data_IF_020682168943
#
_entry.id   IF_020682168943
#
_cell.length_a   1.000
_cell.length_b   1.000
_cell.length_c   1.000
_cell.angle_alpha   90.00
_cell.angle_beta   90.00
_cell.angle_gamma   90.00
#
_symmetry.space_group_name_H-M   'P 1'
#
loop_
_entity.id
_entity.type
_entity.pdbx_description
1 polymer ?
#
# COMPACT_ATOMS: atom_id res chain seq x y z
N UNK A 1 29.77 0.02 17.75
CA UNK A 1 29.19 1.13 17.99
C UNK A 1 30.66 2.17 17.84
N UNK A 2 31.80 1.74 17.05
CA UNK A 2 33.08 2.36 17.50
C UNK A 2 33.22 2.74 16.14
N UNK A 3 32.93 2.55 14.88
CA UNK A 3 33.12 3.35 13.50
C UNK A 3 32.64 4.15 12.85
N UNK A 4 31.73 4.65 13.45
CA UNK A 4 30.62 6.14 13.09
C UNK A 4 31.73 6.98 13.29
N UNK A 5 32.27 7.08 14.57
CA UNK A 5 33.53 8.32 14.59
C UNK A 5 34.67 8.46 13.77
N UNK A 6 35.10 7.57 13.57
CA UNK A 6 36.22 8.15 12.47
C UNK A 6 36.42 8.98 10.98
N UNK A 7 34.79 8.35 10.77
CA UNK A 7 34.38 8.91 9.65
C UNK A 7 34.49 10.31 9.15
N UNK A 8 33.96 11.19 10.82
CA UNK A 8 33.73 12.33 10.63
C UNK A 8 35.18 13.21 10.79
N UNK A 9 36.75 12.93 11.00
CA UNK A 9 37.52 14.13 11.45
C UNK A 9 38.10 13.84 9.61
N UNK A 10 37.75 13.49 8.30
CA UNK A 10 38.52 13.47 6.93
C UNK A 10 37.78 14.63 6.49
N UNK A 11 36.59 15.41 6.65
CA UNK A 11 36.12 16.86 6.03
C UNK A 11 36.43 17.84 6.18
N UNK A 12 37.89 17.92 7.59
CA UNK A 12 38.35 19.31 7.76
C UNK A 12 39.56 19.62 6.92
N UNK A 13 40.26 18.56 5.96
CA UNK A 13 41.19 19.05 5.49
C UNK A 13 41.44 19.37 3.92
N UNK A 14 40.22 19.21 3.21
CA UNK A 14 40.00 19.68 1.81
C UNK A 14 39.91 21.27 1.20
N UNK A 15 41.26 21.24 1.34
CA UNK A 15 41.88 22.45 0.47
C UNK A 15 42.34 22.38 -0.78
N UNK A 16 42.94 21.52 -1.28
CA UNK A 16 44.03 21.30 -2.13
C UNK A 16 44.01 20.21 -3.41
N UNK A 17 42.24 20.37 -3.72
CA UNK A 17 42.53 19.06 -5.12
C UNK A 17 41.13 19.82 -6.07
N UNK A 18 41.08 19.26 -6.83
CA UNK A 18 40.25 20.01 -7.80
C UNK A 18 38.68 19.40 -7.51
N UNK A 19 37.67 20.72 -6.85
CA UNK A 19 36.62 20.49 -6.20
C UNK A 19 35.95 20.08 -6.82
N UNK A 20 35.10 18.57 -6.49
CA UNK A 20 33.72 18.14 -7.10
C UNK A 20 32.89 19.43 -6.80
N UNK A 21 31.98 19.26 -8.66
CA UNK A 21 31.18 20.78 -8.80
C UNK A 21 30.15 20.64 -7.47
N UNK A 22 29.91 21.95 -7.27
CA UNK A 22 29.10 22.54 -5.86
C UNK A 22 27.89 21.90 -5.98
N UNK A 23 27.11 21.30 -7.32
CA UNK A 23 25.77 20.97 -7.30
C UNK A 23 25.93 19.25 -6.85
N UNK A 24 26.98 18.70 -7.42
CA UNK A 24 27.22 17.05 -7.45
C UNK A 24 27.55 16.95 -5.56
N UNK A 25 27.97 18.07 -5.21
CA UNK A 25 28.16 18.05 -3.46
C UNK A 25 26.97 18.36 -3.07
N UNK A 26 26.02 18.90 -3.26
CA UNK A 26 24.36 19.24 -2.47
C UNK A 26 23.92 18.09 -3.19
N UNK A 27 23.58 17.39 -4.66
CA UNK A 27 23.27 16.28 -4.28
C UNK A 27 23.74 15.66 -3.26
N UNK A 28 24.79 14.87 -3.38
CA UNK A 28 25.54 14.09 -2.31
C UNK A 28 24.72 14.10 -0.65
N UNK A 29 24.77 15.47 -0.47
CA UNK A 29 24.26 16.20 0.79
C UNK A 29 23.07 15.92 1.45
N UNK A 30 22.08 15.94 0.43
CA UNK A 30 20.52 16.05 -0.08
C UNK A 30 20.74 14.46 0.51
N UNK A 31 21.06 13.55 -0.69
CA UNK A 31 20.69 12.10 -0.46
C UNK A 31 21.42 11.48 1.11
N UNK A 32 22.62 11.78 1.47
CA UNK A 32 22.93 11.58 2.94
C UNK A 32 22.15 11.80 3.85
N UNK A 33 21.71 13.15 3.94
CA UNK A 33 20.47 13.61 5.20
C UNK A 33 19.22 12.75 4.57
N UNK A 34 18.65 12.27 4.04
CA UNK A 34 17.49 10.93 3.35
C UNK A 34 18.03 9.82 3.48
N UNK A 35 19.08 9.03 3.31
CA UNK A 35 19.59 7.87 3.54
C UNK A 35 19.95 7.94 5.10
N UNK A 36 20.00 8.96 6.13
CA UNK A 36 20.08 8.78 7.29
C UNK A 36 18.72 9.01 8.17
N UNK A 37 18.24 9.60 7.64
CA UNK A 37 16.58 9.54 7.98
C UNK A 37 16.17 8.23 7.21
N UNK A 38 16.18 7.79 6.53
CA UNK A 38 15.77 6.49 6.67
C UNK A 38 16.22 5.28 7.40
N UNK A 39 17.27 4.95 8.02
CA UNK A 39 18.46 4.58 8.68
C UNK A 39 17.60 4.61 10.07
N UNK A 40 17.61 5.95 10.62
CA UNK A 40 16.76 6.26 11.61
C UNK A 40 15.53 5.53 11.82
N UNK A 41 14.92 5.60 10.68
CA UNK A 41 13.07 4.93 10.74
C UNK A 41 12.90 3.16 11.12
N UNK A 42 14.18 2.97 9.99
CA UNK A 42 14.28 1.39 10.32
C UNK A 42 14.95 1.01 11.42
N UNK A 43 16.08 1.63 12.00
CA UNK A 43 16.28 1.41 13.32
C UNK A 43 15.09 1.62 14.54
N UNK A 44 14.46 2.54 14.29
CA UNK A 44 13.07 2.72 15.04
C UNK A 44 11.94 1.99 14.94
N UNK A 45 11.83 1.38 13.49
CA UNK A 45 10.95 0.05 13.28
C UNK A 45 11.26 -1.58 14.05
N UNK A 46 12.84 -1.38 13.30
CA UNK A 46 13.28 -2.82 14.13
C UNK A 46 13.20 -2.72 15.78
N UNK A 47 13.61 -1.57 16.10
CA UNK A 47 13.32 -1.45 17.73
C UNK A 47 11.88 -1.81 18.30
N UNK A 48 11.07 -1.55 17.83
CA UNK A 48 9.47 -1.84 17.96
C UNK A 48 9.09 -2.72 17.61
N UNK A 49 9.68 -3.48 16.53
CA UNK A 49 9.53 -5.19 16.28
C UNK A 49 10.47 -6.26 17.31
N UNK A 50 11.45 -5.67 18.10
CA UNK A 50 12.05 -6.58 18.49
C UNK A 50 11.44 -6.38 20.22
N UNK A 51 10.92 -5.24 20.44
CA UNK A 51 10.26 -4.76 21.60
C UNK A 51 8.65 -4.43 21.92
N UNK A 52 7.74 -5.17 21.24
CA UNK A 52 6.29 -4.48 20.87
C UNK A 52 5.82 -4.03 22.24
N UNK A 53 5.50 -2.71 22.35
CA UNK A 53 4.56 -2.33 23.32
C UNK A 53 3.16 -3.27 23.11
N UNK A 54 2.72 -3.73 24.26
CA UNK A 54 1.54 -4.43 24.10
C UNK A 54 0.12 -3.70 24.65
N UNK A 55 -0.83 -3.65 23.80
CA UNK A 55 -1.10 -4.22 22.73
C UNK A 55 -0.65 -4.03 21.54
N UNK A 56 0.23 -5.32 20.81
CA UNK A 56 0.60 -4.82 19.32
C UNK A 56 -0.62 -4.82 18.75
N UNK A 57 -0.64 -3.65 17.67
CA UNK A 57 -1.37 -3.54 16.76
C UNK A 57 -1.10 -3.34 14.92
N UNK A 58 -2.32 -4.12 14.65
CA UNK A 58 -1.75 -3.79 13.35
C UNK A 58 -1.97 -2.45 12.78
N UNK A 59 -2.94 -1.84 13.33
CA UNK A 59 -2.39 0.06 12.12
C UNK A 59 -1.55 0.31 13.04
N UNK A 60 -0.76 -0.08 13.85
CA UNK A 60 0.44 0.83 14.45
C UNK A 60 1.85 0.73 13.52
N UNK A 61 1.59 -0.79 13.56
CA UNK A 61 2.71 -2.03 12.54
C UNK A 61 2.58 -0.74 10.94
N UNK A 62 1.07 -0.96 10.62
CA UNK A 62 1.07 -0.46 8.92
C UNK A 62 1.20 1.02 8.59
N UNK A 63 1.30 1.70 9.84
CA UNK A 63 1.64 2.97 9.83
C UNK A 63 3.42 3.48 9.96
N UNK A 64 3.64 2.63 10.71
CA UNK A 64 5.26 2.60 10.45
C UNK A 64 5.92 1.58 8.98
N UNK A 65 5.17 1.23 8.19
CA UNK A 65 5.66 0.66 7.25
C UNK A 65 4.85 1.80 6.29
N UNK A 66 4.10 2.42 6.19
CA UNK A 66 4.04 3.65 5.24
C UNK A 66 4.69 4.98 5.27
N UNK A 67 5.29 5.09 6.52
CA UNK A 67 6.29 5.90 6.81
C UNK A 67 7.60 5.59 6.49
N UNK A 68 7.92 4.22 6.38
CA UNK A 68 8.92 3.85 5.41
C UNK A 68 9.29 3.51 4.48
N UNK A 69 7.90 3.61 3.49
CA UNK A 69 7.50 3.35 2.34
C UNK A 69 7.69 4.99 1.99
N UNK A 70 6.72 5.46 2.19
CA UNK A 70 7.12 7.43 1.36
C UNK A 70 8.59 7.89 1.81
N UNK A 71 9.31 7.18 2.87
CA UNK A 71 10.85 7.62 3.09
C UNK A 71 11.49 7.37 2.27
N UNK A 72 11.46 5.96 1.61
CA UNK A 72 12.02 5.27 0.88
C UNK A 72 11.91 5.63 -0.78
N UNK A 73 10.06 5.83 -1.13
CA UNK A 73 9.65 6.39 -2.55
C UNK A 73 10.60 7.83 -2.67
N UNK A 74 10.51 8.77 -1.95
CA UNK A 74 11.13 9.89 -1.64
C UNK A 74 12.56 10.09 -2.00
N UNK A 75 13.58 9.12 -1.80
CA UNK A 75 15.17 8.87 -1.66
C UNK A 75 14.85 8.36 -3.31
N UNK A 76 13.90 7.37 -3.78
CA UNK A 76 13.93 7.22 -5.16
C UNK A 76 13.29 8.07 -6.41
N UNK A 77 12.88 9.02 -5.72
CA UNK A 77 12.61 10.05 -6.91
C UNK A 77 13.79 10.83 -7.24
N UNK A 78 14.56 11.22 -6.04
CA UNK A 78 15.32 12.52 -5.99
C UNK A 78 16.57 11.09 -6.45
N UNK A 79 16.96 9.77 -6.33
CA UNK A 79 18.04 9.22 -6.87
C UNK A 79 17.82 9.19 -8.64
N UNK A 80 16.58 9.11 -8.85
CA UNK A 80 16.48 8.68 -10.49
C UNK A 80 16.39 10.07 -10.75
N UNK A 81 16.05 11.44 -10.32
CA UNK A 81 16.31 12.66 -11.00
C UNK A 81 18.09 13.12 -10.99
N UNK A 82 18.92 12.09 -9.81
CA UNK A 82 19.87 12.44 -10.03
C UNK A 82 20.61 11.92 -11.36
N UNK A 83 20.14 10.01 -11.67
CA UNK A 83 20.70 10.08 -12.87
C UNK A 83 20.00 10.18 -13.95
N UNK A 84 19.53 10.20 -14.14
CA UNK A 84 17.95 10.11 -15.84
C UNK A 84 17.85 11.47 -16.30
N UNK A 85 17.69 12.53 -15.21
CA UNK A 85 17.45 13.72 -16.27
C UNK A 85 19.12 14.43 -16.84
N UNK A 86 18.73 14.43 -18.02
CA UNK A 86 19.66 14.78 -19.24
C UNK A 86 20.64 15.59 -18.53
N UNK A 87 22.07 16.16 -18.90
CA UNK A 87 23.08 16.68 -18.84
C UNK A 87 23.61 17.57 -17.85
N UNK A 88 22.56 17.08 -16.41
CA UNK A 88 23.44 17.81 -15.11
C UNK A 88 22.73 16.32 -14.12
N UNK A 89 22.64 15.20 -14.41
CA UNK A 89 23.00 13.96 -14.15
C UNK A 89 24.55 13.69 -13.63
N UNK A 90 24.89 13.98 -11.99
CA UNK A 90 26.67 14.25 -12.09
C UNK A 90 26.48 12.50 -11.44
N UNK A 91 25.86 11.86 -10.78
CA UNK A 91 25.77 10.63 -9.75
C UNK A 91 26.75 9.71 -10.79
N UNK A 92 26.20 9.14 -12.55
CA UNK A 92 26.50 8.60 -12.72
C UNK A 92 28.07 8.39 -13.61
N UNK A 93 28.55 9.76 -13.52
CA UNK A 93 29.49 10.46 -13.52
C UNK A 93 31.09 10.00 -12.76
N UNK A 94 30.56 9.75 -11.60
CA UNK A 94 31.33 10.00 -10.23
C UNK A 94 31.86 8.35 -10.13
N UNK A 95 33.25 8.62 -9.83
CA UNK A 95 33.72 7.25 -9.15
C UNK A 95 34.33 7.30 -8.07
N UNK A 96 33.89 6.20 -7.00
CA UNK A 96 34.80 6.80 -5.66
C UNK A 96 35.92 5.87 -5.86
N UNK A 97 36.76 6.55 -4.90
CA UNK A 97 38.08 5.67 -4.61
C UNK A 97 38.38 6.19 -3.31
N UNK A 98 38.92 5.49 -2.38
CA UNK A 98 39.46 5.89 -1.35
C UNK A 98 40.69 6.58 -1.45
N UNK A 99 40.63 7.71 -0.79
CA UNK A 99 41.74 8.68 -0.69
C UNK A 99 43.19 7.83 -0.51
N UNK A 100 43.01 7.50 0.65
CA UNK A 100 43.97 6.83 1.03
C UNK A 100 44.12 5.36 0.77
N UNK A 101 45.55 4.54 0.21
CA UNK A 101 45.58 3.29 -0.21
C UNK A 101 45.74 2.71 0.90
N UNK A 102 44.50 1.53 1.30
CA UNK A 102 44.58 0.14 2.02
C UNK A 102 46.17 0.16 2.45
N UNK A 103 46.78 0.08 3.89
CA UNK A 103 48.14 -0.58 4.25
C UNK A 103 47.54 -1.70 4.77
N UNK A 104 46.63 -1.74 5.12
CA UNK A 104 46.38 -3.24 6.03
C UNK A 104 45.25 -3.97 4.79
N UNK A 105 45.33 -5.75 5.30
CA UNK A 105 44.40 -6.63 5.00
C UNK A 105 42.89 -6.02 5.11
N UNK A 106 42.73 -6.05 6.32
CA UNK A 106 41.99 -5.68 7.62
C UNK A 106 40.70 -4.15 6.50
N UNK A 107 41.58 -3.19 6.66
CA UNK A 107 41.00 -2.07 5.82
C UNK A 107 40.80 -2.68 4.27
N UNK A 108 41.59 -3.35 3.17
CA UNK A 108 41.05 -3.78 2.02
C UNK A 108 39.57 -4.42 2.26
N UNK A 109 39.46 -5.28 3.32
CA UNK A 109 37.89 -6.25 3.57
C UNK A 109 36.84 -5.35 3.82
N UNK A 110 37.42 -4.36 4.69
CA UNK A 110 36.28 -3.37 5.15
C UNK A 110 36.15 -2.63 4.14
N UNK A 111 36.78 -1.90 3.03
CA UNK A 111 36.44 -1.17 2.21
C UNK A 111 35.86 -2.00 0.90
N UNK A 112 36.27 -3.29 0.97
CA UNK A 112 35.56 -4.06 -0.18
C UNK A 112 34.36 -4.44 -0.30
N UNK A 113 33.56 -4.33 1.12
CA UNK A 113 32.36 -4.34 1.88
C UNK A 113 31.61 -3.28 1.48
N UNK A 114 31.98 -1.75 1.47
CA UNK A 114 31.50 -0.62 1.88
C UNK A 114 31.37 -0.05 0.48
N UNK A 115 32.15 -0.47 -0.57
CA UNK A 115 32.21 -0.03 -1.84
C UNK A 115 31.60 -1.04 -3.01
N UNK A 116 31.13 -1.93 -2.54
CA UNK A 116 30.29 -3.34 -3.06
C UNK A 116 29.53 -2.71 -3.57
N UNK A 117 29.42 -2.91 -5.18
CA UNK A 117 28.27 -2.64 -5.90
C UNK A 117 27.06 -4.14 -6.43
N UNK A 118 28.18 -5.26 -6.19
CA UNK A 118 27.14 -6.57 -6.19
C UNK A 118 26.07 -6.92 -5.59
N UNK A 119 24.81 -6.84 -6.44
CA UNK A 119 23.70 -7.41 -6.33
C UNK A 119 23.75 -8.45 -4.29
N UNK A 120 22.67 -8.35 -3.39
CA UNK A 120 22.65 -8.92 -2.81
C UNK A 120 22.17 -10.29 -2.93
N UNK A 121 22.23 -11.45 -2.86
CA UNK A 121 22.11 -12.79 -3.82
C UNK A 121 20.43 -13.05 -4.12
N UNK A 122 19.65 -12.98 -2.97
CA UNK A 122 18.53 -12.86 -2.92
C UNK A 122 17.31 -11.98 -3.80
N UNK A 123 18.01 -10.99 -4.42
CA UNK A 123 18.07 -9.89 -5.73
C UNK A 123 18.49 -10.79 -6.72
N UNK A 124 19.79 -10.73 -6.93
CA UNK A 124 19.95 -11.80 -8.31
C UNK A 124 19.12 -12.64 -8.47
N UNK A 125 18.88 -13.85 -7.49
CA UNK A 125 17.96 -14.80 -7.69
C UNK A 125 16.84 -14.10 -8.38
N UNK A 126 15.94 -13.32 -7.74
CA UNK A 126 15.10 -13.19 -8.12
C UNK A 126 14.75 -12.25 -9.38
N UNK A 127 16.19 -11.38 -10.41
CA UNK A 127 16.38 -11.16 -11.59
C UNK A 127 16.34 -12.26 -12.29
N UNK A 128 17.02 -13.28 -11.47
CA UNK A 128 17.14 -14.80 -12.63
C UNK A 128 15.80 -14.90 -13.13
N UNK A 129 15.36 -15.30 -11.83
CA UNK A 129 14.10 -16.11 -12.02
C UNK A 129 12.88 -15.05 -13.17
N UNK A 130 13.14 -13.90 -12.95
CA UNK A 130 11.53 -12.75 -13.80
C UNK A 130 12.31 -13.09 -15.31
N UNK A 131 14.34 -12.57 -15.55
CA UNK A 131 14.35 -12.59 -16.56
C UNK A 131 13.92 -14.27 -17.27
N UNK A 132 13.77 -15.03 -16.71
CA UNK A 132 13.21 -16.46 -16.88
C UNK A 132 12.12 -16.76 -17.68
N UNK A 133 11.00 -16.07 -16.82
CA UNK A 133 9.81 -16.04 -16.82
C UNK A 133 9.32 -14.93 -17.98
N UNK A 134 10.14 -13.92 -18.23
CA UNK A 134 10.39 -12.84 -19.44
C UNK A 134 10.25 -13.49 -20.79
N UNK A 135 11.48 -14.29 -21.37
CA UNK A 135 12.28 -15.37 -21.81
C UNK A 135 10.55 -16.27 -22.20
N UNK A 136 10.63 -16.94 -21.63
CA UNK A 136 9.32 -17.97 -21.55
C UNK A 136 7.67 -17.09 -22.32
N UNK A 137 7.98 -16.37 -21.61
CA UNK A 137 6.57 -15.04 -22.11
C UNK A 137 6.90 -15.17 -23.52
N UNK A 138 7.70 -14.32 -24.13
CA UNK A 138 8.12 -14.26 -25.46
C UNK A 138 7.96 -15.27 -25.97
N UNK A 139 8.82 -16.37 -26.07
CA UNK A 139 8.40 -17.46 -27.24
C UNK A 139 6.87 -17.81 -26.64
N UNK A 140 6.57 -17.82 -25.90
CA UNK A 140 4.99 -18.27 -26.13
C UNK A 140 3.90 -17.34 -27.04
N UNK A 141 4.45 -16.35 -26.99
CA UNK A 141 3.88 -14.84 -27.82
C UNK A 141 4.08 -14.78 -29.40
N UNK A 142 5.13 -15.14 -29.36
CA UNK A 142 5.52 -15.83 -31.20
C UNK A 142 4.51 -17.03 -31.54
N UNK A 143 4.14 -17.63 -30.87
CA UNK A 143 3.31 -18.77 -31.31
C UNK A 143 1.57 -18.78 -31.43
N UNK A 144 1.39 -18.00 -30.47
CA UNK A 144 0.08 -17.24 -30.57
C UNK A 144 -0.93 -16.08 -31.40
N UNK A 145 -0.03 -15.35 -32.38
CA UNK A 145 -0.34 -14.93 -33.39
C UNK A 145 -1.14 -14.99 -34.64
N UNK A 146 -1.30 -16.33 -34.92
CA UNK A 146 -1.90 -17.24 -36.16
C UNK A 146 -2.95 -18.64 -35.35
N UNK A 147 -4.30 -17.89 -35.03
CA UNK A 147 -5.17 -18.60 -35.49
C UNK A 147 -5.45 -18.94 -36.88
N UNK A 148 -5.04 -20.05 -37.11
CA UNK A 148 -5.31 -20.22 -39.05
C UNK A 148 -4.64 -21.14 -39.32
N UNK A 149 -4.88 -22.58 -39.22
CA UNK A 149 -4.52 -23.77 -40.37
C UNK A 149 -3.37 -23.30 -40.98
N UNK A 150 -2.13 -23.74 -41.07
CA UNK A 150 -0.69 -24.14 -41.90
C UNK A 150 0.53 -24.64 -41.01
N UNK A 151 0.38 -25.42 -40.20
CA UNK A 151 1.81 -25.82 -39.54
C UNK A 151 2.83 -26.66 -40.35
N UNK A 152 2.87 -26.14 -41.81
CA UNK A 152 3.85 -26.94 -42.35
C UNK A 152 4.94 -26.24 -43.53
N UNK A 153 4.92 -24.86 -43.01
CA UNK A 153 5.67 -23.61 -43.96
C UNK A 153 6.54 -22.89 -43.41
N UNK A 154 6.15 -22.63 -42.01
CA UNK A 154 6.65 -21.62 -41.04
C UNK A 154 8.56 -22.10 -41.02
N UNK A 155 8.72 -23.28 -40.90
CA UNK A 155 10.29 -23.60 -40.08
C UNK A 155 11.61 -23.26 -41.05
N UNK A 156 11.42 -22.90 -42.24
CA UNK A 156 12.16 -22.21 -42.77
C UNK A 156 12.61 -20.55 -42.93
N UNK A 157 12.15 -20.05 -42.43
CA UNK A 157 11.72 -18.93 -42.41
C UNK A 157 12.67 -18.05 -41.16
N UNK A 158 13.16 -18.58 -40.08
CA UNK A 158 13.76 -17.94 -39.31
C UNK A 158 15.19 -18.12 -39.22
N UNK A 159 15.71 -19.02 -40.17
CA UNK A 159 17.33 -19.29 -40.05
C UNK A 159 18.07 -18.34 -41.04
N UNK A 160 17.19 -17.12 -41.65
CA UNK A 160 17.81 -16.17 -42.34
C UNK A 160 17.42 -14.55 -41.61
N UNK A 161 16.90 -14.40 -40.54
CA UNK A 161 16.46 -12.97 -40.08
C UNK A 161 18.00 -12.88 -39.09
N UNK A 162 18.97 -11.97 -39.37
CA UNK A 162 19.57 -11.41 -38.58
C UNK A 162 19.57 -11.22 -36.89
N UNK A 163 20.24 -12.12 -35.65
CA UNK A 163 19.89 -12.04 -34.42
C UNK A 163 19.56 -10.81 -34.17
N UNK A 164 20.75 -9.39 -34.29
CA UNK A 164 20.24 -8.25 -34.31
C UNK A 164 19.46 -7.82 -34.71
N UNK A 165 18.93 -8.14 -35.93
CA UNK A 165 17.54 -7.27 -36.50
C UNK A 165 16.45 -8.39 -35.55
N UNK A 166 16.28 -8.99 -34.89
CA UNK A 166 14.97 -9.98 -34.15
C UNK A 166 15.40 -9.38 -32.96
N UNK A 167 16.44 -8.89 -32.33
CA UNK A 167 16.93 -8.23 -30.80
C UNK A 167 15.79 -6.49 -31.41
N UNK A 168 16.41 -5.92 -32.20
CA UNK A 168 15.50 -4.86 -32.46
C UNK A 168 14.27 -4.65 -32.76
N UNK A 169 13.35 -5.74 -33.38
CA UNK A 169 11.76 -6.07 -33.48
C UNK A 169 11.06 -6.02 -32.15
N UNK A 170 12.12 -6.96 -30.96
CA UNK A 170 11.38 -7.46 -29.99
C UNK A 170 11.23 -6.31 -29.33
N UNK A 171 12.48 -5.62 -29.39
CA UNK A 171 12.85 -4.44 -28.43
C UNK A 171 11.71 -2.86 -28.64
N UNK A 172 11.37 -3.07 -30.14
CA UNK A 172 10.48 -2.04 -30.47
C UNK A 172 9.02 -2.65 -30.32
N UNK A 173 8.34 -4.10 -30.43
CA UNK A 173 7.68 -4.66 -29.88
C UNK A 173 6.80 -4.05 -28.36
N UNK A 174 7.88 -4.27 -27.63
CA UNK A 174 8.20 -4.16 -25.90
C UNK A 174 7.80 -2.79 -25.41
N UNK A 175 8.69 -1.90 -26.51
CA UNK A 175 8.54 -0.55 -26.50
C UNK A 175 6.79 0.22 -26.87
N UNK A 176 6.53 -0.42 -27.92
CA UNK A 176 4.96 -0.07 -28.23
C UNK A 176 3.92 -0.59 -27.34
N UNK A 177 4.19 -1.83 -26.57
CA UNK A 177 3.01 -2.27 -25.94
C UNK A 177 3.29 -1.71 -24.07
N UNK A 178 4.43 -1.36 -23.89
CA UNK A 178 4.76 -0.19 -22.95
C UNK A 178 4.40 1.03 -22.93
N UNK A 179 3.95 2.00 -24.16
CA UNK A 179 3.63 2.97 -24.39
C UNK A 179 1.73 2.86 -24.16
N UNK A 180 1.56 1.33 -24.98
CA UNK A 180 0.17 1.58 -24.58
C UNK A 180 0.04 1.23 -23.47
N UNK A 181 0.53 0.79 -22.96
CA UNK A 181 0.06 0.59 -21.41
C UNK A 181 -0.07 1.73 -20.63
N UNK A 182 0.94 2.58 -20.58
CA UNK A 182 1.11 3.88 -19.91
C UNK A 182 0.24 4.81 -20.54
N UNK A 183 0.06 4.60 -21.65
CA UNK A 183 -1.22 5.48 -21.98
C UNK A 183 -2.36 4.86 -20.97
N UNK A 184 -3.35 3.77 -20.92
CA UNK A 184 -4.04 3.57 -20.61
C UNK A 184 -4.15 3.58 -18.88
N UNK A 185 -3.17 3.56 -18.70
CA UNK A 185 -2.72 4.04 -17.16
C UNK A 185 -2.89 5.08 -16.88
N UNK A 186 -2.68 5.79 -17.45
CA UNK A 186 -2.22 7.56 -17.45
C UNK A 186 -4.22 8.17 -17.71
N UNK A 187 -4.70 7.36 -18.61
CA UNK A 187 -6.13 7.48 -19.12
C UNK A 187 -6.93 7.02 -17.55
N UNK A 188 -6.58 5.72 -17.05
CA UNK A 188 -7.39 5.34 -15.95
C UNK A 188 -7.22 6.11 -14.76
N UNK A 189 -6.25 6.79 -14.50
CA UNK A 189 -5.87 7.66 -13.84
C UNK A 189 -6.32 8.71 -13.83
N UNK A 190 -6.31 9.62 -14.80
CA UNK A 190 -7.51 10.96 -15.31
C UNK A 190 -9.22 10.59 -15.06
N UNK A 191 -9.23 9.61 -15.32
CA UNK A 191 -10.87 8.95 -14.94
C UNK A 191 -10.73 9.23 -13.67
N UNK A 192 -10.64 8.30 -12.89
CA UNK A 192 -10.55 7.98 -11.71
C UNK A 192 -10.65 9.77 -10.98
N UNK A 193 -9.33 10.09 -11.14
CA UNK A 193 -9.28 11.88 -10.94
C UNK A 193 -10.70 12.88 -11.10
N UNK A 194 -10.98 12.86 -12.14
CA UNK A 194 -12.00 13.32 -12.87
C UNK A 194 -13.53 13.19 -11.84
N UNK A 195 -13.74 11.28 -11.71
CA UNK A 195 -15.04 10.81 -10.79
C UNK A 195 -14.68 11.20 -9.51
N UNK A 196 -13.29 11.35 -9.03
CA UNK A 196 -13.08 11.62 -7.43
C UNK A 196 -13.64 13.30 -7.56
N UNK A 197 -13.52 14.10 -8.30
CA UNK A 197 -13.76 15.62 -8.03
C UNK A 197 -15.12 15.69 -8.21
N UNK A 198 -15.73 15.10 -9.16
CA UNK A 198 -17.31 14.88 -9.58
C UNK A 198 -18.47 14.98 -8.44
N UNK A 199 -17.68 13.58 -7.95
CA UNK A 199 -18.41 12.88 -6.61
C UNK A 199 -17.79 13.57 -5.22
N UNK A 200 -16.88 14.11 -5.13
CA UNK A 200 -16.51 14.19 -3.93
C UNK A 200 -17.14 14.51 -2.48
N UNK A 201 -18.39 15.26 -3.03
CA UNK A 201 -19.19 15.49 -1.73
C UNK A 201 -20.15 14.83 -1.62
N UNK A 202 -20.44 13.51 -2.64
CA UNK A 202 -21.20 12.46 -2.56
C UNK A 202 -20.59 11.54 -1.48
N UNK A 203 -19.16 11.52 -1.60
CA UNK A 203 -18.04 10.52 -1.32
C UNK A 203 -17.64 10.78 0.57
N UNK A 204 -18.03 12.29 0.62
CA UNK A 204 -17.92 12.72 2.11
C UNK A 204 -19.21 13.07 2.64
N UNK A 205 -20.70 12.47 1.98
CA UNK A 205 -21.70 12.29 2.67
C UNK A 205 -21.61 11.32 3.33
N UNK A 206 -21.80 10.93 5.07
CA UNK A 206 -22.24 10.40 5.20
C UNK A 206 -23.80 9.88 4.76
N UNK A 207 -24.05 8.45 4.29
CA UNK A 207 -25.02 8.07 4.01
C UNK A 207 -26.53 8.48 5.39
N UNK A 208 -27.06 9.42 4.66
CA UNK A 208 -28.67 8.98 5.48
C UNK A 208 -28.96 7.72 5.54
N UNK A 209 -29.12 7.37 6.91
CA UNK A 209 -29.69 5.59 7.18
C UNK A 209 -30.90 5.63 6.26
N UNK A 210 -30.87 5.71 5.07
CA UNK A 210 -32.01 5.14 4.20
C UNK A 210 -32.48 3.58 4.54
N UNK A 211 -31.55 2.78 5.11
CA UNK A 211 -31.71 1.41 5.93
C UNK A 211 -32.53 1.51 6.83
N UNK A 212 -33.34 2.80 7.40
CA UNK A 212 -34.37 2.83 8.69
C UNK A 212 -35.88 2.82 7.86
N UNK A 213 -35.67 3.00 6.37
CA UNK A 213 -37.29 3.31 5.75
C UNK A 213 -37.54 2.04 4.58
N UNK A 214 -35.91 1.44 3.68
CA UNK A 214 -36.61 0.23 2.88
C UNK A 214 -37.34 -0.82 3.85
N UNK A 215 -37.12 -1.41 5.46
CA UNK A 215 -37.40 -2.53 6.34
C UNK A 215 -38.78 -2.53 6.68
N UNK A 216 -39.43 -1.28 6.58
CA UNK A 216 -40.85 -1.14 7.16
C UNK A 216 -41.45 -1.95 5.79
N UNK A 217 -41.47 -2.12 4.82
CA UNK A 217 -42.60 -2.01 3.66
C UNK A 217 -42.59 -3.84 3.21
N UNK A 218 -41.49 -4.27 3.28
CA UNK A 218 -41.27 -5.80 2.77
C UNK A 218 -42.17 -6.96 3.72
N UNK A 219 -42.45 -6.92 4.76
CA UNK A 219 -43.12 -7.94 5.75
C UNK A 219 -44.66 -7.83 5.69
N UNK A 220 -45.45 -7.32 4.79
CA UNK A 220 -47.10 -7.12 4.60
C UNK A 220 -47.03 -8.30 3.13
N UNK A 221 -46.83 -9.57 2.79
CA UNK A 221 -47.14 -10.66 1.84
C UNK A 221 -47.12 -11.82 2.28
N UNK A 222 -47.80 -11.53 3.67
CA UNK A 222 -48.39 -13.40 4.39
C UNK A 222 -49.99 -13.62 4.93
N UNK A 223 -50.85 -12.29 5.26
CA UNK A 223 -51.95 -12.89 5.87
C UNK A 223 -53.44 -12.31 5.28
N UNK A 224 -53.04 -12.05 4.17
CA UNK A 224 -54.81 -11.37 3.44
C UNK A 224 -55.42 -12.17 3.34
N UNK A 225 -56.34 -13.13 3.99
CA UNK A 225 -57.48 -13.72 3.74
C UNK A 225 -58.24 -14.74 4.53
N UNK A 226 -59.01 -13.67 5.52
CA UNK A 226 -59.65 -13.73 6.22
C UNK A 226 -60.02 -12.26 6.92
N UNK A 227 -61.14 -11.93 6.68
CA UNK A 227 -62.47 -10.64 7.66
C UNK A 227 -62.11 -9.46 7.10
N UNK A 228 -62.90 -9.75 5.78
CA UNK A 228 -63.66 -8.96 5.58
C UNK A 228 -65.27 -8.69 5.62
N UNK A 229 -65.58 -8.51 6.59
CA UNK A 229 -67.24 -8.86 7.07
C UNK A 229 -67.35 -8.05 8.44
N UNK A 230 -67.16 -6.91 8.74
CA UNK A 230 -68.22 -6.22 9.96
C UNK A 230 -67.54 -5.35 10.63
N UNK A 231 -67.50 -4.27 9.44
CA UNK A 231 -67.54 -2.53 9.97
C UNK A 231 -69.22 -2.33 10.87
N UNK A 232 -69.03 -2.45 11.71
CA UNK A 232 -69.97 -1.24 12.56
C UNK A 232 -69.80 -1.25 14.07
N UNK A 233 -69.57 -0.07 14.72
CA UNK A 233 -69.80 0.71 16.04
C UNK A 233 -68.90 -0.16 16.72
N UNK A 234 -67.65 0.61 17.42
CA UNK A 234 -67.74 1.24 18.46
C UNK A 234 -66.07 1.58 19.07
N UNK A 235 -65.93 2.94 19.03
CA UNK A 235 -65.35 3.61 20.15
C UNK A 235 -64.20 2.89 21.04
N UNK A 236 -63.13 2.61 20.83
CA UNK A 236 -62.16 2.95 21.95
C UNK A 236 -60.68 2.21 21.28
N UNK A 237 -59.32 3.03 21.70
CA UNK A 237 -58.13 2.48 22.50
C UNK A 237 -57.41 2.24 21.24
N UNK A 238 -56.45 2.90 20.50
CA UNK A 238 -54.74 2.98 20.58
C UNK A 238 -54.09 1.41 21.31
N UNK A 239 -53.91 0.44 20.71
CA UNK A 239 -52.94 -0.32 21.14
C UNK A 239 -51.76 0.72 20.43
N UNK A 240 -50.97 0.86 21.31
CA UNK A 240 -49.49 1.57 21.36
C UNK A 240 -48.86 0.40 21.73
N UNK A 241 -48.36 -0.11 20.17
CA UNK A 241 -46.74 -1.11 20.32
C UNK A 241 -45.72 -0.75 21.25
N UNK A 242 -45.72 -1.29 22.39
CA UNK A 242 -44.22 -0.57 23.54
C UNK A 242 -43.26 -0.79 22.69
N UNK A 243 -42.67 0.27 22.53
CA UNK A 243 -40.80 0.00 21.92
C UNK A 243 -40.50 -0.80 22.38
N UNK A 244 -39.50 -1.65 21.84
CA UNK A 244 -38.51 -2.79 22.25
C UNK A 244 -37.66 -2.29 23.62
N UNK A 245 -37.13 -0.97 24.02
CA UNK A 245 -36.61 -0.90 24.89
C UNK A 245 -37.23 -0.55 26.15
N UNK A 246 -38.72 -0.41 25.74
CA UNK A 246 -39.87 -0.27 27.02
C UNK A 246 -40.26 -1.67 28.11
N UNK A 247 -40.26 -2.49 26.67
CA UNK A 247 -40.54 -3.42 27.08
C UNK A 247 -39.02 -4.33 27.95
N UNK A 248 -38.37 -3.89 27.47
CA UNK A 248 -37.04 -4.37 28.32
C UNK A 248 -36.53 -3.55 29.89
N UNK A 249 -37.23 -2.93 29.92
CA UNK A 249 -37.52 -2.01 31.36
C UNK A 249 -36.60 -0.94 31.27
N UNK A 250 -35.70 -0.61 30.27
CA UNK A 250 -35.10 0.53 29.91
C UNK A 250 -35.57 2.07 30.36
N UNK A 251 -35.11 2.78 31.18
CA UNK A 251 -35.57 4.00 30.99
C UNK A 251 -35.79 4.89 30.20
N UNK A 252 -35.04 5.10 29.32
CA UNK A 252 -34.81 6.16 27.77
C UNK A 252 -34.16 5.27 26.45
N UNK A 253 -34.80 5.20 25.60
CA UNK A 253 -34.02 4.62 24.18
C UNK A 253 -32.67 5.16 24.52
N UNK A 254 -32.11 6.08 25.02
CA UNK A 254 -30.71 6.15 24.49
C UNK A 254 -29.93 5.29 25.67
N UNK A 255 -30.36 4.79 26.62
CA UNK A 255 -29.65 3.78 27.69
C UNK A 255 -29.63 2.47 26.81
N UNK A 256 -30.60 2.46 26.46
CA UNK A 256 -30.71 0.96 25.65
C UNK A 256 -29.71 1.25 24.41
N UNK A 257 -30.05 1.97 23.55
CA UNK A 257 -28.40 2.17 22.72
C UNK A 257 -27.32 2.15 23.12
N UNK A 258 -27.11 2.98 24.35
CA UNK A 258 -25.67 2.70 25.10
C UNK A 258 -25.72 1.22 25.15
N UNK A 259 -26.43 0.32 25.93
CA UNK A 259 -26.09 -0.55 26.70
C UNK A 259 -25.87 -1.62 24.66
N UNK A 260 -26.38 -1.55 24.03
CA UNK A 260 -26.58 -2.58 22.56
C UNK A 260 -25.25 -2.03 22.04
N UNK A 261 -24.36 -0.65 22.21
CA UNK A 261 -23.37 -0.73 21.91
C UNK A 261 -22.50 -1.74 22.78
N UNK A 262 -22.36 -1.47 23.88
CA UNK A 262 -21.36 -2.18 25.03
C UNK A 262 -21.73 -3.65 24.83
N UNK A 263 -23.09 -4.13 24.11
CA UNK A 263 -22.99 -5.72 24.22
C UNK A 263 -22.28 -5.71 23.02
N UNK A 264 -22.09 -4.87 22.24
CA UNK A 264 -21.64 -5.45 20.65
C UNK A 264 -20.03 -5.09 20.82
N UNK A 265 -19.54 -4.11 21.71
CA UNK A 265 -18.15 -4.48 21.97
C UNK A 265 -17.50 -5.01 22.83
N UNK A 266 -18.52 -6.21 23.72
CA UNK A 266 -17.96 -7.24 24.22
C UNK A 266 -17.87 -8.48 23.33
N UNK A 267 -19.13 -8.49 22.35
CA UNK A 267 -19.25 -9.78 21.55
C UNK A 267 -18.01 -9.65 20.83
N UNK A 268 -17.35 -8.54 19.67
CA UNK A 268 -16.43 -8.48 19.41
C UNK A 268 -14.94 -8.63 19.81
N UNK A 269 -14.79 -8.13 21.18
CA UNK A 269 -13.90 -8.46 22.19
C UNK A 269 -13.48 -10.19 22.83
N UNK A 270 -14.79 -10.81 23.00
CA UNK A 270 -14.73 -12.09 23.70
C UNK A 270 -15.94 -13.05 23.29
N UNK A 271 -16.45 -12.60 22.32
CA UNK A 271 -17.80 -13.68 22.09
C UNK A 271 -18.69 -13.94 21.99
N UNK A 272 -18.94 -12.85 23.41
CA UNK A 272 -19.98 -13.06 24.45
C UNK A 272 -21.18 -11.89 23.80
N UNK A 273 -22.21 -12.34 23.56
CA UNK A 273 -23.69 -12.14 23.26
C UNK A 273 -24.31 -10.69 24.47
N UNK A 274 -23.26 -11.06 25.64
CA UNK A 274 -24.38 -10.06 26.18
C UNK A 274 -22.83 -9.63 27.93
N UNK A 275 -22.53 -8.64 28.05
CA UNK A 275 -22.05 -8.57 29.16
C UNK A 275 -22.75 -8.36 30.40
N UNK A 276 -22.36 -9.73 31.03
CA UNK A 276 -22.71 -9.98 32.82
C UNK A 276 -22.60 -9.16 33.25
N UNK A 277 -23.36 -8.29 33.83
CA UNK A 277 -23.17 -7.63 35.34
C UNK A 277 -22.71 -5.87 34.45
N UNK A 278 -23.45 -5.38 33.42
CA UNK A 278 -23.41 -4.08 33.15
C UNK A 278 -24.27 -3.17 33.75
N UNK A 279 -24.16 -2.28 34.10
CA UNK A 279 -24.82 -1.58 34.96
C UNK A 279 -25.66 -0.56 34.07
N UNK A 280 -25.54 -0.49 32.90
CA UNK A 280 -26.90 -0.26 31.92
C UNK A 280 -28.22 -1.32 32.00
N UNK A 281 -27.53 -2.46 31.71
CA UNK A 281 -28.80 -3.39 32.37
C UNK A 281 -29.25 -3.75 33.49
N UNK A 282 -28.78 -2.99 34.80
CA UNK A 282 -29.28 -3.29 36.42
C UNK A 282 -30.20 -1.43 36.19
N UNK A 283 -29.46 -0.43 35.38
CA UNK A 283 -30.76 0.15 35.65
C UNK A 283 -32.50 -0.13 35.30
N UNK A 284 -32.34 -1.56 34.02
CA UNK A 284 -33.31 -1.52 33.66
C UNK A 284 -34.20 -2.26 34.23
N UNK A 285 -33.13 -3.19 35.09
CA UNK A 285 -33.77 -4.23 36.20
C UNK A 285 -33.93 -3.60 37.52
N UNK A 286 -33.73 -2.41 38.12
CA UNK A 286 -33.87 -1.95 39.53
C UNK A 286 -35.08 -1.48 39.13
N UNK A 287 -35.88 -0.78 37.96
CA UNK A 287 -36.88 -0.11 38.06
C UNK A 287 -38.01 -0.53 38.35
N UNK A 288 -37.83 -2.02 38.89
CA UNK A 288 -38.97 -2.67 39.16
C UNK A 288 -39.45 -2.03 40.28
#
# INVERSE_FOLDING_TARGET
>A
MLCCNSIFKVIDNLHETKCLDPNTIQELEALRSKLWSLQETFQSQINYLKEPKYPFTWPDLLNKFNMLTAKFASLSDDFYGYIETGSNGTLPKLMLHPYIPTTTEHETNILSVLLRTKLIPDIEKLELETQAALAKELMASSSTSAGGIDHLHHHHQETSMDDEQLIRTRIEQWNTRRQRHDRIAGEAAQFVNMLVDDHRDTFLQRYSSEDEEEDEDEDMDGEQKEKEEKKEDNNKKDQEEKKPWEKLGFPSEDVWRRWKLECAVNYYSSGKEQLPGSDLKKLATGAK
#
